data_IF_045313432061
#
_entry.id   IF_045313432061
#
_cell.length_a   1.000
_cell.length_b   1.000
_cell.length_c   1.000
_cell.angle_alpha   90.00
_cell.angle_beta   90.00
_cell.angle_gamma   90.00
#
_symmetry.space_group_name_H-M   'P 1'
#
loop_
_entity.id
_entity.type
_entity.pdbx_description
1 polymer ?
#
# COMPACT_ATOMS: atom_id res chain seq x y z
N UNK A 1 39.24 -10.53 16.05
CA UNK A 1 37.81 -11.37 15.67
C UNK A 1 36.43 -10.44 15.98
N UNK A 2 36.37 -10.21 17.03
CA UNK A 2 34.94 -10.05 17.95
C UNK A 2 35.06 -8.27 17.54
N UNK A 3 35.75 -7.35 17.40
CA UNK A 3 35.57 -6.07 16.67
C UNK A 3 35.00 -6.15 15.64
N UNK A 4 35.76 -7.18 14.50
CA UNK A 4 35.19 -7.04 12.98
C UNK A 4 33.97 -7.85 13.08
N UNK A 5 33.48 -8.65 13.86
CA UNK A 5 32.21 -9.36 14.03
C UNK A 5 30.55 -8.20 14.26
N UNK A 6 31.40 -7.50 15.63
CA UNK A 6 30.62 -6.47 16.25
C UNK A 6 30.51 -5.68 14.89
N UNK A 7 31.41 -5.17 13.74
CA UNK A 7 31.48 -3.94 13.19
C UNK A 7 30.20 -4.80 12.09
N UNK A 8 30.14 -5.64 11.30
CA UNK A 8 29.47 -6.53 10.66
C UNK A 8 28.39 -6.66 11.08
N UNK A 9 28.01 -7.21 11.91
CA UNK A 9 26.56 -7.18 12.76
C UNK A 9 25.82 -5.68 12.71
N UNK A 10 26.99 -4.00 13.22
CA UNK A 10 26.69 -3.16 12.99
C UNK A 10 25.93 -2.75 11.70
N UNK A 11 26.97 -2.95 10.66
CA UNK A 11 26.60 -2.91 8.80
C UNK A 11 25.41 -3.29 8.67
N UNK A 12 25.37 -4.81 9.16
CA UNK A 12 23.77 -5.36 8.99
C UNK A 12 22.83 -4.89 9.37
N UNK A 13 22.59 -4.29 10.41
CA UNK A 13 21.52 -4.03 11.04
C UNK A 13 21.02 -2.71 10.33
N UNK A 14 21.86 -1.55 10.21
CA UNK A 14 21.67 -0.35 9.41
C UNK A 14 21.56 -0.95 7.85
N UNK A 15 22.14 -1.66 7.53
CA UNK A 15 21.15 -2.17 6.11
C UNK A 15 19.55 -2.89 6.74
N UNK A 16 19.77 -3.62 7.69
CA UNK A 16 17.95 -3.44 7.23
C UNK A 16 17.09 -2.73 7.99
N UNK A 17 17.74 -2.22 8.84
CA UNK A 17 16.86 -0.69 9.70
C UNK A 17 16.25 -0.10 8.26
N UNK A 18 17.41 0.59 7.00
CA UNK A 18 16.84 0.92 5.77
C UNK A 18 15.74 0.51 5.08
N UNK A 19 15.80 -0.81 4.68
CA UNK A 19 14.88 -1.59 3.74
C UNK A 19 13.47 -1.66 5.06
N UNK A 20 13.72 -1.84 6.03
CA UNK A 20 12.14 -1.59 7.06
C UNK A 20 11.45 -0.42 6.95
N UNK A 21 12.40 0.61 7.02
CA UNK A 21 11.61 2.15 6.80
C UNK A 21 11.41 3.04 5.99
N UNK A 22 10.78 2.14 5.25
CA UNK A 22 10.42 2.72 3.61
C UNK A 22 8.84 2.88 3.86
N UNK A 23 8.55 3.59 5.12
CA UNK A 23 6.74 4.19 5.30
C UNK A 23 6.29 4.66 4.13
N UNK A 24 7.39 5.48 2.92
CA UNK A 24 6.64 5.69 1.96
C UNK A 24 6.54 4.91 0.80
N UNK A 25 6.85 3.32 0.77
CA UNK A 25 6.71 2.55 -0.26
C UNK A 25 5.39 2.18 -0.31
N UNK A 26 4.41 2.71 0.69
CA UNK A 26 3.13 2.00 1.16
C UNK A 26 2.08 2.91 1.11
N UNK A 27 2.60 4.61 0.73
CA UNK A 27 1.54 5.68 0.15
C UNK A 27 1.59 5.87 -0.83
N UNK A 28 0.00 6.06 -1.13
CA UNK A 28 -0.47 5.84 -2.73
C UNK A 28 0.38 7.14 -3.62
N UNK A 29 0.60 6.94 -4.91
CA UNK A 29 1.57 7.91 -5.67
C UNK A 29 0.75 9.12 -5.62
N UNK A 30 1.60 10.32 -5.20
CA UNK A 30 0.80 12.05 -5.50
C UNK A 30 0.19 12.03 -6.72
N UNK A 31 -1.15 12.46 -6.99
CA UNK A 31 -1.40 12.47 -7.99
C UNK A 31 -1.34 14.06 -8.74
N UNK A 32 -0.91 14.05 -9.74
CA UNK A 32 -0.68 16.00 -9.91
C UNK A 32 -1.56 16.01 -10.13
N UNK A 33 -2.24 17.77 -10.40
CA UNK A 33 -3.39 18.44 -10.34
C UNK A 33 -3.46 18.30 -12.07
N UNK A 34 -3.02 18.00 -13.20
CA UNK A 34 -3.08 17.92 -14.82
C UNK A 34 -1.72 17.49 -14.68
N UNK A 35 -1.60 16.06 -15.88
CA UNK A 35 -0.97 15.41 -16.53
C UNK A 35 -0.19 16.46 -17.87
N UNK A 36 1.07 16.79 -17.39
CA UNK A 36 1.75 17.61 -19.10
C UNK A 36 1.90 16.95 -20.24
N UNK A 37 2.51 15.86 -20.23
CA UNK A 37 2.68 14.70 -21.25
C UNK A 37 2.02 13.59 -21.23
N UNK A 38 1.70 12.55 -22.17
CA UNK A 38 1.25 11.36 -22.06
C UNK A 38 1.96 10.47 -21.23
N UNK A 39 3.51 10.36 -21.12
CA UNK A 39 4.47 9.85 -20.93
C UNK A 39 4.21 10.25 -19.06
N UNK A 40 4.37 11.34 -18.85
CA UNK A 40 3.76 11.77 -17.07
C UNK A 40 2.42 10.70 -16.72
N UNK A 41 1.35 10.79 -17.41
CA UNK A 41 0.45 9.77 -17.05
C UNK A 41 0.80 8.40 -17.41
N UNK A 42 1.46 7.56 -18.11
CA UNK A 42 2.05 6.43 -18.08
C UNK A 42 2.86 5.87 -16.96
N UNK A 43 3.80 6.98 -16.50
CA UNK A 43 4.67 7.26 -15.28
C UNK A 43 3.64 6.60 -13.95
N UNK A 44 2.50 7.69 -14.10
CA UNK A 44 1.56 7.79 -12.68
C UNK A 44 0.89 6.28 -12.84
N UNK A 45 0.53 6.10 -13.67
CA UNK A 45 -0.40 4.70 -13.82
C UNK A 45 0.36 3.49 -13.63
N UNK A 46 1.42 3.34 -13.63
CA UNK A 46 2.55 2.15 -13.62
C UNK A 46 3.02 2.09 -12.14
N UNK A 47 3.03 3.43 -11.49
CA UNK A 47 3.59 3.55 -9.79
C UNK A 47 1.94 3.15 -9.33
N UNK A 48 0.70 3.63 -9.67
CA UNK A 48 -0.67 2.84 -9.04
C UNK A 48 -0.51 1.41 -9.28
N UNK A 49 -0.16 1.11 -9.96
CA UNK A 49 -0.67 -0.25 -10.40
C UNK A 49 0.53 -1.10 -9.56
N UNK A 50 2.07 -0.74 -9.20
CA UNK A 50 2.53 -1.09 -8.31
C UNK A 50 1.96 -0.79 -6.68
N UNK A 51 1.75 0.51 -6.50
CA UNK A 51 1.29 0.47 -5.08
C UNK A 51 -0.12 -0.61 -4.76
N UNK A 52 -1.22 -0.80 -6.04
CA UNK A 52 -2.01 -1.80 -5.49
C UNK A 52 -1.61 -3.11 -5.34
N UNK A 53 -0.80 -3.51 -6.47
CA UNK A 53 -0.64 -4.95 -6.52
C UNK A 53 0.39 -5.09 -5.05
N UNK A 54 0.78 -4.32 -4.06
CA UNK A 54 1.44 -4.53 -2.67
C UNK A 54 -0.33 -4.28 -1.67
N UNK A 55 -0.63 -3.06 -1.56
CA UNK A 55 -1.77 -2.64 -0.79
C UNK A 55 -3.37 -2.82 -0.97
N UNK A 56 -3.59 -3.68 -2.15
CA UNK A 56 -4.18 -3.89 -2.63
C UNK A 56 -4.91 -5.10 -3.21
N UNK A 57 -4.39 -6.05 -3.18
CA UNK A 57 -3.93 -7.52 -3.35
C UNK A 57 -5.04 -8.21 -3.19
N UNK A 58 -6.23 -8.34 -3.96
CA UNK A 58 -7.09 -9.05 -3.40
C UNK A 58 -6.68 -10.92 -2.75
N UNK A 59 -7.02 -10.48 -2.03
CA UNK A 59 -6.62 -11.67 -0.59
C UNK A 59 -8.19 -12.86 -1.15
N UNK A 60 -8.10 -13.31 -2.34
CA UNK A 60 -9.03 -14.15 -2.32
C UNK A 60 -9.02 -15.84 -1.39
N UNK A 61 -10.07 -16.05 -0.96
CA UNK A 61 -10.31 -17.04 0.15
C UNK A 61 -10.43 -17.04 1.70
N UNK A 62 -10.35 -15.63 2.03
CA UNK A 62 -11.06 -14.90 3.63
C UNK A 62 -12.85 -14.53 3.05
N UNK A 63 -13.65 -15.89 3.48
CA UNK A 63 -15.04 -15.18 3.38
C UNK A 63 -15.22 -14.18 4.41
N UNK A 64 -14.68 -12.98 3.86
CA UNK A 64 -15.45 -11.62 4.51
C UNK A 64 -16.95 -11.97 5.06
N UNK A 65 -17.48 -12.66 5.74
CA UNK A 65 -19.19 -12.72 6.18
C UNK A 65 -19.47 -11.79 5.51
N UNK A 66 -20.36 -13.01 4.55
CA UNK A 66 -21.65 -12.47 3.27
C UNK A 66 -22.34 -11.15 3.53
N UNK A 67 -21.69 -10.09 4.13
CA UNK A 67 -22.74 -8.75 4.25
C UNK A 67 -22.75 -8.26 2.88
N UNK A 68 -23.62 -8.76 1.99
CA UNK A 68 -23.98 -8.40 1.21
C UNK A 68 -23.86 -7.29 0.33
N UNK A 69 -22.91 -6.55 -0.61
CA UNK A 69 -23.53 -5.02 -1.08
C UNK A 69 -24.99 -4.88 -1.19
N UNK A 70 -26.07 -5.70 -1.42
CA UNK A 70 -26.90 -5.30 -1.22
C UNK A 70 -27.82 -5.04 0.10
N UNK A 71 -27.14 -5.28 1.70
CA UNK A 71 -27.47 -5.12 2.99
C UNK A 71 -27.20 -3.39 2.75
N UNK A 72 -25.90 -2.77 2.39
CA UNK A 72 -25.90 -1.64 1.76
C UNK A 72 -26.55 -0.79 0.85
N UNK A 73 -26.91 -1.02 0.58
CA UNK A 73 -27.77 -0.25 -0.75
C UNK A 73 -29.37 -0.41 -0.35
N UNK A 74 -30.23 -1.55 0.46
CA UNK A 74 -31.25 -1.43 1.06
C UNK A 74 -31.67 -1.21 2.41
N UNK A 75 -30.43 -0.96 2.83
CA UNK A 75 -30.78 -0.46 4.14
C UNK A 75 -31.88 0.84 4.21
N UNK A 76 -33.08 0.11 5.53
CA UNK A 76 -34.28 0.72 5.09
C UNK A 76 -33.99 2.12 6.46
N UNK A 77 -34.12 3.48 5.93
CA UNK A 77 -34.02 4.37 6.80
C UNK A 77 -35.09 4.17 7.68
N UNK A 78 -34.56 3.49 8.65
CA UNK A 78 -36.05 4.17 10.28
C UNK A 78 -35.63 5.24 10.60
N UNK A 79 -36.83 5.92 9.75
CA UNK A 79 -37.24 7.57 10.55
C UNK A 79 -37.82 7.44 11.89
N UNK A 80 -37.11 8.16 12.95
CA UNK A 80 -37.47 7.96 14.21
C UNK A 80 -38.15 8.79 14.14
N UNK A 81 -39.89 8.93 14.53
CA UNK A 81 -41.06 9.76 15.20
C UNK A 81 -40.74 10.28 16.56
#
# INVERSE_FOLDING_TARGET
>A
MQKLVLSLLILAAVVMLEVTSQDSMLAPPDRPSEFRSPDELRRYLKALNEYYAIVGRPRFGRSVNKRSAADYLFKPSHKNE
#
